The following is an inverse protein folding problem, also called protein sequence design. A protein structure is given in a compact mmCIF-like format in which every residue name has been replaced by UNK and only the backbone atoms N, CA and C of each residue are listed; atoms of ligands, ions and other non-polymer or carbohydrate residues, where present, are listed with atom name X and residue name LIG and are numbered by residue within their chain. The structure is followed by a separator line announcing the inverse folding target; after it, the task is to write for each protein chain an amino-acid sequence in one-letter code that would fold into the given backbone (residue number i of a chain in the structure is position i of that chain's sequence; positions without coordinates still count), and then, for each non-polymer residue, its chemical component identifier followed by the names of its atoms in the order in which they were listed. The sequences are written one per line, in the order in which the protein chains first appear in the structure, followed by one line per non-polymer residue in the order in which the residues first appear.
data_IF_515110885746
#
_entry.id   IF_515110885746
#
_cell.length_a   1.000
_cell.length_b   1.000
_cell.length_c   1.000
_cell.angle_alpha   90.00
_cell.angle_beta   90.00
_cell.angle_gamma   90.00
#
_symmetry.space_group_name_H-M   'P 1'
#
loop_
_entity.id
_entity.type
_entity.pdbx_description
1 polymer ?
#
# COMPACT_ATOMS: atom_id res chain seq x y z
N UNK A 1 77.52 13.53 -20.48
CA UNK A 1 76.81 13.32 -21.43
C UNK A 1 75.90 12.17 -21.73
N UNK A 2 74.42 11.86 -21.80
CA UNK A 2 73.28 10.92 -22.04
C UNK A 2 73.85 9.38 -22.49
N UNK A 3 73.16 8.63 -21.74
CA UNK A 3 71.89 8.45 -21.60
C UNK A 3 71.91 7.19 -20.58
N UNK A 4 70.30 6.84 -19.70
CA UNK A 4 69.19 6.82 -19.76
C UNK A 4 68.69 6.04 -18.46
N UNK A 5 67.52 6.75 -17.89
CA UNK A 5 66.68 5.60 -17.13
C UNK A 5 65.96 4.62 -17.58
N UNK A 6 65.99 3.47 -17.12
CA UNK A 6 64.86 2.30 -17.03
C UNK A 6 64.71 2.23 -16.11
N UNK A 7 62.92 2.74 -15.76
CA UNK A 7 62.30 1.89 -15.09
C UNK A 7 61.56 0.80 -15.15
N UNK A 8 61.06 0.28 -13.87
CA UNK A 8 59.98 -1.11 -14.33
C UNK A 8 59.44 -0.60 -12.64
N UNK A 9 58.26 -0.34 -13.24
CA UNK A 9 56.92 0.51 -12.37
C UNK A 9 55.92 -1.58 -12.54
N UNK A 10 56.06 -1.82 -11.49
CA UNK A 10 55.31 -2.87 -11.23
C UNK A 10 53.49 -2.50 -11.36
N UNK A 11 53.02 -2.53 -12.26
CA UNK A 11 51.73 -2.37 -12.55
C UNK A 11 51.11 -3.51 -11.84
N UNK A 12 50.59 -3.65 -10.40
CA UNK A 12 49.59 -4.50 -10.03
C UNK A 12 48.19 -4.56 -10.04
N UNK A 13 48.02 -4.74 -11.37
CA UNK A 13 46.51 -4.86 -11.61
C UNK A 13 45.74 -5.62 -10.62
N UNK A 14 45.08 -4.77 -9.50
CA UNK A 14 44.26 -5.12 -8.61
C UNK A 14 42.61 -5.03 -9.59
N UNK A 15 41.96 -6.61 -10.00
CA UNK A 15 40.88 -6.27 -10.69
C UNK A 15 39.67 -5.95 -9.87
N UNK A 16 39.04 -4.84 -10.48
CA UNK A 16 37.97 -4.22 -9.92
C UNK A 16 36.50 -5.20 -9.45
N UNK A 17 35.94 -5.90 -9.11
CA UNK A 17 35.05 -6.66 -8.87
C UNK A 17 34.08 -5.72 -8.60
N UNK A 18 33.48 -4.96 -9.54
CA UNK A 18 32.34 -4.44 -10.08
C UNK A 18 31.47 -5.41 -9.73
N UNK A 19 30.83 -5.23 -8.41
CA UNK A 19 29.73 -6.17 -7.80
C UNK A 19 28.94 -4.91 -8.65
N UNK A 20 28.01 -4.85 -9.40
CA UNK A 20 26.75 -4.05 -9.54
C UNK A 20 25.90 -5.00 -8.58
N UNK A 21 25.76 -3.86 -7.71
CA UNK A 21 24.95 -4.17 -6.66
C UNK A 21 23.57 -3.88 -7.06
N UNK A 22 22.71 -4.92 -7.07
CA UNK A 22 21.40 -5.58 -7.48
C UNK A 22 20.68 -4.40 -6.52
N UNK A 23 20.41 -3.28 -7.30
CA UNK A 23 19.60 -2.36 -7.01
C UNK A 23 18.20 -2.90 -7.07
N UNK A 24 17.80 -4.44 -6.09
CA UNK A 24 16.00 -4.22 -6.62
C UNK A 24 15.35 -3.13 -6.83
N UNK A 25 14.42 -2.88 -7.55
CA UNK A 25 14.16 -1.38 -7.52
C UNK A 25 12.75 -1.78 -6.62
N UNK A 26 13.14 -0.94 -5.46
CA UNK A 26 11.58 -0.99 -4.72
C UNK A 26 10.78 -0.54 -4.89
N UNK A 27 9.67 -1.60 -5.59
CA UNK A 27 8.20 -0.61 -6.10
C UNK A 27 7.59 -0.47 -5.03
N UNK A 28 7.04 0.79 -5.43
CA UNK A 28 6.11 1.27 -4.55
C UNK A 28 5.10 0.69 -4.30
N UNK A 29 5.00 0.94 -2.76
CA UNK A 29 3.99 -0.22 -2.20
C UNK A 29 2.53 -0.11 -2.41
N UNK A 30 1.87 0.86 -3.31
CA UNK A 30 0.85 0.56 -3.84
C UNK A 30 0.68 0.07 -5.33
N UNK A 31 1.73 0.27 -6.14
CA UNK A 31 2.02 -0.50 -7.30
C UNK A 31 2.29 -1.90 -7.18
N UNK A 32 2.84 -2.00 -6.17
CA UNK A 32 2.74 -3.80 -5.48
C UNK A 32 1.58 -4.04 -5.12
N UNK A 33 0.59 -3.62 -4.40
CA UNK A 33 -0.28 -3.94 -4.10
C UNK A 33 -1.61 -4.03 -5.14
N UNK A 34 -1.17 -3.08 -6.32
CA UNK A 34 -2.10 -3.43 -8.18
C UNK A 34 -1.49 -4.23 -8.37
N UNK A 35 0.08 -4.76 -8.43
CA UNK A 35 0.10 -6.12 -8.70
C UNK A 35 -0.48 -7.10 -8.16
N UNK A 36 -0.89 -7.29 -7.31
CA UNK A 36 -1.41 -7.99 -6.31
C UNK A 36 -3.31 -8.26 -6.62
N UNK A 37 -3.60 -6.96 -7.22
CA UNK A 37 -4.85 -7.61 -7.55
C UNK A 37 -5.45 -6.88 -6.47
N UNK A 38 -5.07 -5.75 -6.08
CA UNK A 38 -5.66 -4.60 -4.93
C UNK A 38 -6.50 -3.91 -5.54
N UNK A 39 -7.85 -3.60 -5.72
CA UNK A 39 -8.68 -2.31 -6.49
C UNK A 39 -8.37 -1.42 -5.93
N UNK A 40 -8.76 -1.15 -4.23
CA UNK A 40 -8.91 -0.17 -3.40
C UNK A 40 -8.27 -0.23 -2.16
N UNK A 41 -7.09 0.61 -1.57
CA UNK A 41 -6.20 0.58 -0.83
C UNK A 41 -5.89 2.08 0.09
N UNK A 42 -6.30 1.68 1.75
CA UNK A 42 -6.17 3.19 2.20
C UNK A 42 -5.57 2.78 3.34
N UNK A 43 -5.10 3.45 3.93
CA UNK A 43 -4.00 4.18 5.56
C UNK A 43 -4.50 4.95 6.22
N UNK A 44 -3.70 4.77 7.50
CA UNK A 44 -3.88 5.94 8.46
C UNK A 44 -3.48 5.54 9.63
N UNK A 45 -2.82 6.74 11.03
CA UNK A 45 -1.56 6.77 11.23
C UNK A 45 -1.40 5.69 12.59
N UNK A 46 -2.48 6.49 13.46
CA UNK A 46 -2.27 5.98 15.01
C UNK A 46 -3.75 4.68 15.59
N UNK A 47 -3.31 3.64 15.79
CA UNK A 47 -2.03 3.09 15.48
C UNK A 47 -2.21 2.38 14.05
N UNK A 48 -0.88 2.55 13.16
CA UNK A 48 -0.25 2.44 11.85
C UNK A 48 -1.61 1.23 11.32
N UNK A 49 -2.43 1.65 10.38
CA UNK A 49 -3.35 0.50 10.04
C UNK A 49 -3.45 0.66 8.74
N UNK A 50 -3.93 -0.84 7.52
CA UNK A 50 -4.32 -0.24 6.54
C UNK A 50 -5.13 -0.97 5.73
N UNK A 51 -6.24 -0.79 4.97
CA UNK A 51 -6.82 -2.01 4.12
C UNK A 51 -6.64 -1.70 2.59
N UNK A 52 -6.94 -3.05 2.44
CA UNK A 52 -6.98 -3.59 0.84
C UNK A 52 -8.22 -4.51 0.96
N UNK A 53 -8.99 -4.29 -0.55
CA UNK A 53 -9.88 -4.61 -1.00
C UNK A 53 -9.94 -4.86 -2.51
N UNK A 54 -10.25 -6.09 -2.70
CA UNK A 54 -9.93 -6.89 -3.71
C UNK A 54 -11.35 -7.19 -4.78
N UNK A 55 -11.41 -7.81 -6.01
CA UNK A 55 -12.30 -7.79 -6.59
C UNK A 55 -13.62 -8.58 -6.45
N UNK A 56 -12.83 -9.96 -5.80
CA UNK A 56 -13.52 -10.89 -5.05
C UNK A 56 -14.37 -10.25 -3.63
N UNK A 57 -14.75 -9.02 -3.25
CA UNK A 57 -15.28 -8.77 -2.59
C UNK A 57 -14.59 -9.26 -0.88
N UNK A 58 -13.35 -9.81 -1.03
CA UNK A 58 -11.95 -9.55 -0.37
C UNK A 58 -11.93 -8.86 0.75
N UNK A 59 -11.68 -8.49 1.85
CA UNK A 59 -11.00 -7.24 2.66
C UNK A 59 -9.85 -8.16 3.48
N UNK A 60 -8.60 -7.14 3.02
CA UNK A 60 -7.47 -7.20 4.13
C UNK A 60 -7.35 -6.08 5.07
N UNK A 61 -7.69 -6.26 6.79
CA UNK A 61 -7.31 -4.82 7.42
C UNK A 61 -5.92 -5.30 8.08
N UNK A 62 -4.81 -4.37 8.18
CA UNK A 62 -3.59 -4.90 9.01
C UNK A 62 -3.30 -3.57 10.17
N UNK A 63 -2.86 -4.12 11.29
CA UNK A 63 -3.02 -2.52 12.51
C UNK A 63 -2.50 -3.53 13.35
N UNK A 64 -1.92 -2.09 14.35
CA UNK A 64 -0.64 -2.56 15.38
C UNK A 64 0.66 -2.71 14.56
N UNK A 65 0.77 -2.12 13.49
CA UNK A 65 2.28 -1.85 12.71
C UNK A 65 2.01 -3.41 12.11
N UNK A 66 1.81 -4.40 11.48
CA UNK A 66 1.24 -5.56 11.19
C UNK A 66 1.40 -6.77 12.15
N UNK A 67 0.88 -6.42 13.52
CA UNK A 67 0.61 -7.42 14.91
C UNK A 67 -0.37 -8.12 14.63
N UNK A 68 -1.62 -7.73 14.16
CA UNK A 68 -2.71 -7.87 13.55
C UNK A 68 -2.95 -8.04 12.18
N UNK A 69 -3.46 -8.60 11.65
CA UNK A 69 -4.13 -8.76 10.31
C UNK A 69 -5.73 -9.80 10.44
N UNK A 70 -6.48 -9.39 9.38
CA UNK A 70 -7.68 -9.82 9.44
C UNK A 70 -8.05 -10.11 7.57
N UNK A 71 -8.32 -10.98 7.49
CA UNK A 71 -8.82 -11.47 5.69
C UNK A 71 -9.94 -12.64 6.18
N UNK A 72 -10.76 -11.27 5.97
CA UNK A 72 -11.87 -12.05 5.71
C UNK A 72 -13.33 -11.44 4.21
N UNK A 73 -13.87 -12.31 3.56
CA UNK A 73 -14.83 -11.81 3.12
C UNK A 73 -15.77 -10.83 3.40
N UNK A 74 -16.11 -9.90 2.48
CA UNK A 74 -17.18 -9.08 2.86
C UNK A 74 -18.65 -9.77 2.72
N UNK A 75 -19.69 -9.55 3.90
CA UNK A 75 -20.57 -10.01 3.96
C UNK A 75 -22.06 -9.00 3.02
N UNK A 76 -21.88 -7.38 3.09
CA UNK A 76 -22.87 -6.88 2.59
C UNK A 76 -21.81 -5.72 2.03
N UNK A 77 -22.87 -4.70 1.08
CA UNK A 77 -21.81 -3.83 0.65
C UNK A 77 -22.96 -2.94 -0.29
N UNK A 78 -23.37 -2.29 0.63
CA UNK A 78 -23.84 -0.56 0.28
C UNK A 78 -23.29 0.20 -0.80
N UNK A 79 -23.89 0.60 -1.74
CA UNK A 79 -23.28 1.65 -2.32
C UNK A 79 -24.10 2.89 -2.24
N UNK A 80 -23.56 4.04 -2.54
CA UNK A 80 -24.44 5.45 -2.21
C UNK A 80 -25.12 5.43 -3.79
N UNK A 81 -25.49 6.38 -4.21
CA UNK A 81 -26.76 6.66 -5.42
C UNK A 81 -25.46 7.37 -6.36
N UNK A 82 -24.13 7.82 -6.10
CA UNK A 82 -23.42 7.84 -7.31
C UNK A 82 -22.21 6.77 -7.37
N UNK A 83 -22.71 6.01 -6.67
CA UNK A 83 -21.39 4.95 -6.71
C UNK A 83 -20.01 5.01 -5.78
N UNK A 84 -19.59 6.36 -5.97
CA UNK A 84 -18.16 6.63 -5.11
C UNK A 84 -18.45 6.21 -4.12
N UNK A 85 -19.42 6.24 -3.37
CA UNK A 85 -19.49 6.07 -1.48
C UNK A 85 -19.84 4.65 -1.51
N UNK A 86 -19.05 4.15 -0.55
CA UNK A 86 -19.15 2.89 -0.36
C UNK A 86 -19.43 2.12 0.98
N UNK A 87 -19.98 1.44 1.42
CA UNK A 87 -19.94 0.87 3.18
C UNK A 87 -20.14 -0.75 2.81
N UNK A 88 -18.99 -1.43 3.06
CA UNK A 88 -18.20 -2.55 3.17
C UNK A 88 -18.29 -3.56 4.26
N UNK A 89 -19.28 -4.19 4.72
CA UNK A 89 -19.87 -4.91 6.06
C UNK A 89 -19.02 -6.52 5.78
N UNK A 90 -18.13 -6.16 7.33
CA UNK A 90 -17.76 -7.57 7.42
C UNK A 90 -18.09 -8.62 8.67
N UNK A 91 -18.63 -9.50 8.79
CA UNK A 91 -19.32 -9.69 9.53
C UNK A 91 -19.23 -11.54 9.66
N UNK A 92 -19.05 -11.87 11.12
CA UNK A 92 -18.60 -13.48 11.06
C UNK A 92 -18.80 -14.00 12.64
N UNK A 93 -18.84 -15.07 12.94
CA UNK A 93 -19.25 -15.90 14.09
C UNK A 93 -17.57 -15.17 15.20
N UNK A 94 -16.32 -14.54 15.13
CA UNK A 94 -15.56 -13.99 15.29
C UNK A 94 -15.49 -12.48 15.08
N UNK A 95 -15.40 -11.84 14.53
CA UNK A 95 -15.09 -10.40 14.11
C UNK A 95 -16.57 -9.82 13.51
N UNK A 96 -16.71 -8.50 13.40
CA UNK A 96 -17.82 -7.12 13.10
C UNK A 96 -16.68 -6.11 12.98
N UNK A 97 -17.12 -5.81 11.61
CA UNK A 97 -16.46 -4.13 11.81
C UNK A 97 -16.70 -4.17 10.16
N UNK A 98 -16.96 -2.56 9.71
CA UNK A 98 -17.47 -1.77 8.74
C UNK A 98 -15.94 -1.24 8.10
N UNK A 99 -15.89 -1.30 6.97
CA UNK A 99 -15.13 -0.25 5.77
C UNK A 99 -16.06 0.87 4.88
N UNK A 100 -15.85 2.29 5.75
CA UNK A 100 -16.87 3.16 4.98
C UNK A 100 -15.70 4.09 4.09
N UNK A 101 -16.26 4.27 2.79
CA UNK A 101 -15.65 4.94 2.15
C UNK A 101 -16.13 5.61 1.41
N UNK A 102 -15.98 7.35 1.75
CA UNK A 102 -16.71 8.64 1.29
C UNK A 102 -15.67 9.26 0.14
N UNK A 103 -16.31 9.50 -0.68
CA UNK A 103 -16.13 10.70 -2.08
C UNK A 103 -15.78 12.16 -1.34
N UNK A 104 -14.65 11.99 -0.61
CA UNK A 104 -13.95 13.26 0.16
C UNK A 104 -12.65 13.37 0.25
N UNK A 105 -11.94 14.65 -0.34
CA UNK A 105 -10.62 14.63 0.07
C UNK A 105 -10.14 14.82 1.08
N UNK A 106 -8.78 13.78 1.83
CA UNK A 106 -8.50 13.62 3.42
C UNK A 106 -6.97 13.65 2.68
N UNK A 107 -6.38 14.70 4.09
CA UNK A 107 -4.97 15.11 3.76
C UNK A 107 -4.35 14.33 5.04
N UNK A 108 -3.50 13.70 4.67
CA UNK A 108 -3.35 12.81 6.07
C UNK A 108 -2.07 13.86 7.07
N UNK A 109 -2.62 13.70 8.29
CA UNK A 109 -2.30 14.77 9.06
C UNK A 109 -0.84 14.62 9.24
N UNK A 110 0.32 13.35 9.14
CA UNK A 110 1.49 13.36 9.86
C UNK A 110 2.40 13.37 8.40
N UNK A 111 1.77 13.13 6.93
CA UNK A 111 2.67 13.17 6.15
C UNK A 111 2.10 14.45 5.08
N UNK A 112 1.09 15.14 5.25
CA UNK A 112 0.64 16.17 4.69
C UNK A 112 -0.04 15.21 2.99
N UNK A 113 0.13 14.31 2.42
CA UNK A 113 0.09 13.39 1.91
C UNK A 113 -1.68 13.96 1.18
N UNK A 114 -2.12 13.89 0.65
CA UNK A 114 -3.75 14.57 -0.33
C UNK A 114 -4.20 13.09 -0.80
N UNK A 115 -5.16 12.45 -0.08
CA UNK A 115 -5.82 10.96 -0.45
C UNK A 115 -7.60 11.91 -1.14
N UNK A 116 -7.99 11.08 -2.40
CA UNK A 116 -9.49 11.31 -2.73
C UNK A 116 -10.18 10.81 -2.15
N UNK A 117 -9.88 9.37 -1.28
CA UNK A 117 -11.18 9.20 -0.54
C UNK A 117 -10.56 9.92 1.11
N UNK A 118 -11.68 9.65 1.88
CA UNK A 118 -11.77 10.06 3.53
C UNK A 118 -12.77 8.52 3.68
N UNK A 119 -11.47 7.65 4.64
CA UNK A 119 -11.80 6.04 4.99
C UNK A 119 -12.06 5.72 6.38
N UNK A 120 -13.32 5.37 6.85
CA UNK A 120 -13.14 5.07 8.29
C UNK A 120 -13.34 3.12 8.47
N UNK A 121 -12.68 2.72 9.30
CA UNK A 121 -12.59 1.92 9.51
C UNK A 121 -13.74 1.35 11.11
N UNK A 122 -14.30 0.91 11.13
CA UNK A 122 -15.19 0.91 12.52
C UNK A 122 -15.85 -0.34 12.97
N UNK A 123 -14.66 -0.83 13.98
CA UNK A 123 -15.11 -2.22 15.14
C UNK A 123 -16.50 -1.38 16.07
N UNK A 124 -17.06 -2.73 16.76
CA UNK A 124 -17.72 -2.08 18.07
C UNK A 124 -17.47 -1.27 19.08
N UNK A 125 -16.52 -1.33 19.71
CA UNK A 125 -16.08 -0.92 20.10
C UNK A 125 -14.95 0.54 20.10
N UNK A 126 -14.29 0.43 18.54
CA UNK A 126 -13.18 1.32 18.28
C UNK A 126 -13.27 2.16 16.79
N UNK A 127 -12.92 2.71 16.32
CA UNK A 127 -12.98 3.38 14.89
C UNK A 127 -11.62 4.17 14.47
N UNK A 128 -11.11 3.97 13.19
CA UNK A 128 -9.91 4.34 12.53
C UNK A 128 -10.41 5.41 11.45
N UNK A 129 -9.83 6.44 11.19
CA UNK A 129 -9.89 7.63 10.23
C UNK A 129 -8.57 7.43 9.04
N UNK A 130 -8.53 7.76 7.97
CA UNK A 130 -7.37 7.59 7.23
C UNK A 130 -7.73 8.37 5.92
N UNK A 131 -6.72 7.77 4.70
CA UNK A 131 -7.01 8.35 3.66
C UNK A 131 -7.24 7.18 2.38
N UNK A 132 -7.64 6.66 1.53
CA UNK A 132 -7.42 5.81 0.29
C UNK A 132 -7.46 6.55 -0.98
N UNK A 133 -7.13 5.55 -2.18
CA UNK A 133 -7.19 5.35 -3.60
C UNK A 133 -7.68 4.12 -4.57
N UNK A 134 -8.22 4.41 -5.38
CA UNK A 134 -8.96 3.32 -6.61
C UNK A 134 -7.32 3.17 -6.61
N UNK A 135 -6.88 1.80 -7.06
CA UNK A 135 -5.72 1.40 -8.24
C UNK A 135 -6.04 0.47 -9.09
N UNK A 136 -6.82 -0.02 -9.23
CA UNK A 136 -7.72 -0.99 -10.07
C UNK A 136 -9.20 -0.27 -10.17
N UNK A 137 -9.32 0.52 -11.60
CA UNK A 137 -11.12 0.71 -11.48
C UNK A 137 -11.63 -0.25 -12.36
N UNK A 138 -13.01 -0.61 -11.25
CA UNK A 138 -14.08 -2.05 -12.45
C UNK A 138 -14.67 -1.34 -13.90
N UNK A 139 -13.43 -0.11 -14.60
CA UNK A 139 -15.03 0.49 -15.36
C UNK A 139 -14.95 -0.35 -16.89
N UNK A 140 -14.69 -1.82 -16.49
CA UNK A 140 -14.60 -2.74 -17.43
C UNK A 140 -15.51 -3.85 -17.90
N UNK A 141 -16.79 -3.29 -17.30
CA UNK A 141 -18.27 -3.74 -18.10
C UNK A 141 -18.86 -2.89 -19.33
N UNK A 142 -17.96 -3.26 -20.67
CA UNK A 142 -19.26 -2.46 -22.01
C UNK A 142 -20.24 -3.05 -21.99
#
# INVERSE_FOLDING_TARGET
MKKVLVSLAVIFAIGLLLTAGVSAEEMDVWEKAKAEGVHFRAVGNEPGWLVEIMDDKRIRFVNDYGKLEIKAPVDDLWVGPAGEDKIYYVENDAIQFQVIIMKKSYQDTMSGENYPYQVRVVFPNKSYIGGGRVLISTDNEN
#
